data_IF_194072543949
#
_entry.id   IF_194072543949
#
_cell.length_a   1.000
_cell.length_b   1.000
_cell.length_c   1.000
_cell.angle_alpha   90.00
_cell.angle_beta   90.00
_cell.angle_gamma   90.00
#
_symmetry.space_group_name_H-M   'P 1'
#
loop_
_entity.id
_entity.type
_entity.pdbx_description
1 polymer ?
#
# COMPACT_ATOMS: atom_id res chain seq x y z
N UNK A 1 21.93 11.75 -4.46
CA UNK A 1 21.24 11.28 -2.89
C UNK A 1 20.34 10.21 -3.13
N UNK A 2 21.11 9.46 -2.14
CA UNK A 2 20.00 8.08 -2.21
C UNK A 2 19.23 8.35 -1.04
N UNK A 3 18.12 8.16 -1.58
CA UNK A 3 17.15 8.27 -0.55
C UNK A 3 16.61 6.76 -0.58
N UNK A 4 15.84 6.34 0.28
CA UNK A 4 14.66 5.16 0.97
C UNK A 4 13.57 4.87 -0.08
N UNK A 5 14.01 4.34 -0.84
CA UNK A 5 12.71 4.09 -2.30
C UNK A 5 11.97 3.64 -1.11
N UNK A 6 12.15 2.57 -0.28
CA UNK A 6 10.86 2.51 0.54
C UNK A 6 9.72 3.30 1.12
N UNK A 7 10.14 4.28 1.65
CA UNK A 7 9.18 5.34 1.67
C UNK A 7 8.33 6.39 0.75
N UNK A 8 9.17 6.31 0.10
CA UNK A 8 8.35 7.30 -1.34
C UNK A 8 7.16 6.02 -2.07
N UNK A 9 7.87 4.80 -1.97
CA UNK A 9 7.14 4.04 -2.44
C UNK A 9 5.69 3.29 -1.67
N UNK A 10 6.09 3.33 -0.40
CA UNK A 10 5.05 3.20 0.35
C UNK A 10 3.49 4.34 0.19
N UNK A 11 3.94 5.66 0.31
CA UNK A 11 3.37 6.88 0.02
C UNK A 11 2.93 6.57 -1.26
N UNK A 12 3.28 5.69 -2.00
CA UNK A 12 2.80 5.93 -3.18
C UNK A 12 1.44 5.02 -3.62
N UNK A 13 1.86 3.52 -3.02
CA UNK A 13 1.14 2.46 -3.06
C UNK A 13 0.17 2.93 -1.76
N UNK A 14 -0.09 3.82 -0.86
CA UNK A 14 -1.07 3.91 -0.19
C UNK A 14 -2.19 4.84 -0.41
N UNK A 15 -1.32 5.78 -1.62
CA UNK A 15 -2.15 6.85 -2.15
C UNK A 15 -2.79 6.06 -3.41
N UNK A 16 -2.46 5.08 -3.97
CA UNK A 16 -3.10 4.48 -4.89
C UNK A 16 -4.47 3.55 -4.31
N UNK A 17 -3.90 3.28 -3.00
CA UNK A 17 -5.07 2.16 -2.46
C UNK A 17 -6.25 3.28 -2.23
N UNK A 18 -5.98 4.30 -1.60
CA UNK A 18 -7.14 5.38 -1.50
C UNK A 18 -7.75 5.99 -3.04
N UNK A 19 -7.20 5.84 -4.33
CA UNK A 19 -8.07 5.92 -5.00
C UNK A 19 -8.61 4.90 -5.80
N UNK A 20 -8.33 3.33 -5.22
CA UNK A 20 -8.74 2.69 -6.15
C UNK A 20 -9.22 1.38 -4.78
N UNK A 21 -10.23 1.67 -3.74
CA UNK A 21 -10.04 1.11 -2.35
C UNK A 21 -10.73 -0.10 -2.96
N UNK A 22 -10.22 -1.24 -2.00
CA UNK A 22 -10.65 -2.51 -2.55
C UNK A 22 -10.18 -3.29 -3.86
N UNK A 23 -9.09 -2.65 -4.10
CA UNK A 23 -8.10 -4.01 -5.14
C UNK A 23 -7.35 -4.78 -4.21
N UNK A 24 -6.92 -5.42 -5.11
CA UNK A 24 -5.73 -6.37 -4.46
C UNK A 24 -4.44 -6.24 -4.61
N UNK A 25 -3.72 -6.60 -3.90
CA UNK A 25 -2.16 -6.33 -3.99
C UNK A 25 -1.69 -6.38 -5.83
N UNK A 26 -2.26 -7.32 -6.22
CA UNK A 26 -1.35 -7.66 -7.96
C UNK A 26 -2.27 -6.36 -8.48
N UNK A 27 -3.75 -5.98 -8.30
CA UNK A 27 -4.06 -5.25 -8.79
C UNK A 27 -2.90 -3.39 -8.59
N UNK A 28 -2.60 -3.34 -7.76
CA UNK A 28 -1.45 -2.25 -7.06
C UNK A 28 0.06 -2.59 -7.92
N UNK A 29 -0.02 -3.91 -7.74
CA UNK A 29 1.52 -4.23 -8.52
C UNK A 29 1.30 -3.84 -9.81
N UNK A 30 0.80 -4.52 -10.36
CA UNK A 30 0.52 -3.95 -12.09
C UNK A 30 0.53 -2.40 -12.16
N UNK A 31 -0.61 -1.44 -11.30
CA UNK A 31 -0.58 -0.16 -11.87
C UNK A 31 0.56 0.83 -11.31
N UNK A 32 1.76 0.28 -10.34
CA UNK A 32 2.99 0.44 -10.39
C UNK A 32 4.29 0.01 -10.95
N UNK A 33 3.98 -0.93 -11.48
CA UNK A 33 5.17 -1.92 -11.92
C UNK A 33 5.75 -2.26 -11.30
N UNK A 34 4.95 -2.95 -10.03
CA UNK A 34 6.16 -3.24 -8.97
C UNK A 34 5.67 -5.55 -9.15
N UNK A 35 6.17 -5.81 -8.12
CA UNK A 35 5.59 -7.29 -7.87
C UNK A 35 4.55 -7.26 -6.89
N UNK A 36 4.00 -8.18 -6.80
CA UNK A 36 3.18 -8.38 -5.81
C UNK A 36 3.70 -8.55 -4.32
N UNK A 37 4.67 -9.52 -4.55
CA UNK A 37 5.41 -9.58 -3.27
C UNK A 37 6.13 -8.19 -2.75
N UNK A 38 6.23 -6.97 -3.53
CA UNK A 38 6.73 -6.02 -3.05
C UNK A 38 5.65 -5.48 -2.80
N UNK A 39 4.23 -5.36 -2.87
CA UNK A 39 3.66 -4.55 -2.43
C UNK A 39 2.94 -5.21 -0.81
N UNK A 40 3.27 -6.41 -0.89
CA UNK A 40 3.11 -6.84 0.22
C UNK A 40 3.81 -6.95 1.36
N UNK A 41 5.36 -6.36 1.03
CA UNK A 41 6.03 -6.37 1.99
C UNK A 41 6.21 -4.68 2.52
N UNK A 42 5.42 -4.08 1.38
CA UNK A 42 5.35 -2.26 2.31
C UNK A 42 4.81 -2.09 2.87
N UNK A 43 3.59 -3.09 2.70
CA UNK A 43 2.50 -2.74 3.55
C UNK A 43 2.86 -2.59 5.33
N UNK A 44 4.04 -3.43 5.53
CA UNK A 44 4.50 -3.09 7.35
C UNK A 44 4.71 -1.59 7.67
N UNK A 45 5.79 -1.25 6.42
CA UNK A 45 6.37 0.37 6.55
C UNK A 45 5.15 0.88 6.51
N UNK A 46 3.88 1.15 5.81
CA UNK A 46 2.78 2.02 5.98
C UNK A 46 1.97 1.98 7.19
N UNK A 47 1.98 0.57 8.20
CA UNK A 47 1.34 0.73 9.43
C UNK A 47 2.64 1.61 10.46
N UNK A 48 3.99 1.94 10.44
CA UNK A 48 4.85 2.40 11.05
C UNK A 48 4.48 3.96 10.61
N UNK A 49 3.89 4.02 9.93
CA UNK A 49 3.97 5.49 9.50
C UNK A 49 2.57 5.87 9.65
N UNK A 50 1.61 5.12 10.04
CA UNK A 50 0.38 5.18 10.90
C UNK A 50 -0.59 5.12 9.69
N UNK A 51 -0.08 4.59 8.45
CA UNK A 51 -0.94 4.28 6.93
C UNK A 51 -1.55 3.66 7.41
N UNK A 52 -2.52 3.09 7.93
CA UNK A 52 -3.11 1.74 7.84
C UNK A 52 -3.85 0.84 6.70
N UNK A 53 -3.53 -0.14 6.34
CA UNK A 53 -4.33 -0.75 5.87
C UNK A 53 -4.86 -2.04 5.85
N UNK A 54 -6.57 -2.08 5.30
CA UNK A 54 -7.41 -3.28 5.77
C UNK A 54 -7.18 -4.69 4.81
N UNK A 55 -7.44 -5.25 5.06
CA UNK A 55 -8.17 -6.72 3.99
C UNK A 55 -8.96 -6.85 4.00
N UNK A 56 -10.06 -7.10 2.91
CA UNK A 56 -11.39 -7.72 3.36
C UNK A 56 -11.17 -9.24 2.95
N UNK A 57 -12.15 -9.86 2.87
CA UNK A 57 -12.12 -11.05 2.72
C UNK A 57 -11.59 -11.96 1.04
N UNK A 58 -11.85 -11.09 0.21
CA UNK A 58 -11.42 -11.34 -1.15
C UNK A 58 -9.93 -11.07 -1.08
N UNK A 59 -9.08 -10.28 -0.22
CA UNK A 59 -7.89 -9.73 -0.14
C UNK A 59 -7.67 -8.62 -1.13
N UNK A 60 -9.24 -7.51 -0.90
CA UNK A 60 -8.99 -6.15 -1.60
C UNK A 60 -8.13 -5.38 -0.09
N UNK A 61 -7.74 -4.51 -0.47
CA UNK A 61 -6.89 -3.73 0.73
C UNK A 61 -7.60 -2.16 0.49
N UNK A 62 -8.12 -1.66 1.60
CA UNK A 62 -8.64 -0.66 1.91
C UNK A 62 -7.93 -0.12 2.64
N UNK A 63 -7.89 1.70 2.31
CA UNK A 63 -6.92 2.76 3.35
C UNK A 63 -7.99 2.62 4.74
N UNK A 64 -6.98 2.70 6.03
CA UNK A 64 -7.70 2.63 7.08
C UNK A 64 -6.45 3.70 7.63
N UNK A 65 -7.21 5.05 8.23
CA UNK A 65 -6.60 6.17 9.25
C UNK A 65 -6.75 5.59 10.25
N UNK A 66 -5.69 5.64 11.59
CA UNK A 66 -5.86 5.44 12.63
C UNK A 66 -6.25 6.87 13.17
N UNK A 67 -6.43 7.29 12.77
CA UNK A 67 -6.89 8.88 13.78
C UNK A 67 -8.07 9.00 13.81
N UNK A 68 -8.44 9.63 14.24
CA UNK A 68 -9.80 9.76 15.27
C UNK A 68 -10.12 9.20 15.36
#
# INVERSE_FOLDING_TARGET
MARPANHDRAEQIYRQIEEHPGKRAGFFARLLGLNRSEVTRILPALQEKGLLVSEDDKGGLWPFHKDQ
#
